data_IF_122408632322
#
_entry.id   IF_122408632322
#
_cell.length_a   1.000
_cell.length_b   1.000
_cell.length_c   1.000
_cell.angle_alpha   90.00
_cell.angle_beta   90.00
_cell.angle_gamma   90.00
#
_symmetry.space_group_name_H-M   'P 1'
#
loop_
_entity.id
_entity.type
_entity.pdbx_description
1 polymer ?
#
# COMPACT_ATOMS: atom_id res chain seq x y z
N UNK A 1 22.23 10.27 4.95
CA UNK A 1 20.73 10.91 4.68
C UNK A 1 20.31 12.12 5.90
N UNK A 2 19.98 12.78 5.38
CA UNK A 2 19.38 13.64 6.60
C UNK A 2 18.34 13.51 7.61
N UNK A 3 17.95 14.00 8.73
CA UNK A 3 16.44 13.76 9.74
C UNK A 3 15.75 13.69 8.89
N UNK A 4 15.13 15.01 8.04
CA UNK A 4 14.07 15.69 7.63
C UNK A 4 13.73 14.05 6.28
N UNK A 5 14.50 14.15 5.20
CA UNK A 5 14.58 12.92 4.77
C UNK A 5 14.36 11.52 5.13
N UNK A 6 14.57 10.78 6.08
CA UNK A 6 14.74 9.60 7.15
C UNK A 6 13.25 9.85 7.21
N UNK A 7 12.80 11.14 8.19
CA UNK A 7 11.29 11.03 8.55
C UNK A 7 10.37 10.96 7.58
N UNK A 8 10.62 11.66 5.97
CA UNK A 8 10.07 12.22 4.67
C UNK A 8 9.54 10.22 4.77
N UNK A 9 10.57 9.36 4.53
CA UNK A 9 10.66 8.23 3.73
C UNK A 9 9.99 7.30 5.20
N UNK A 10 9.89 7.32 5.72
CA UNK A 10 8.99 6.62 7.10
C UNK A 10 7.59 7.32 7.05
N UNK A 11 7.39 8.68 7.30
CA UNK A 11 5.97 8.93 6.95
C UNK A 11 5.46 8.60 5.86
N UNK A 12 5.71 8.59 4.76
CA UNK A 12 5.60 8.37 3.43
C UNK A 12 5.22 6.84 3.25
N UNK A 13 5.45 5.99 3.95
CA UNK A 13 5.92 4.51 3.96
C UNK A 13 5.01 3.92 5.58
N UNK A 14 4.50 4.73 6.23
CA UNK A 14 4.00 4.11 6.93
C UNK A 14 2.83 3.63 7.63
N UNK A 15 2.00 3.04 6.48
CA UNK A 15 0.65 2.93 6.11
C UNK A 15 1.17 1.38 5.24
N UNK A 16 2.15 1.52 4.74
CA UNK A 16 2.46 -0.12 3.55
C UNK A 16 3.48 -0.64 5.05
N UNK A 17 3.94 -1.08 6.02
CA UNK A 17 4.86 -1.45 6.84
C UNK A 17 3.89 -1.63 8.36
N UNK A 18 3.16 -0.48 8.38
CA UNK A 18 2.08 -0.58 9.71
C UNK A 18 0.71 -1.76 9.03
N UNK A 19 0.01 -1.38 8.01
CA UNK A 19 -0.81 -2.52 7.68
C UNK A 19 0.13 -3.86 7.12
N UNK A 20 1.33 -4.12 6.78
CA UNK A 20 1.69 -5.19 6.86
C UNK A 20 1.73 -5.88 7.74
N UNK A 21 2.23 -4.92 9.27
CA UNK A 21 2.57 -5.35 10.66
C UNK A 21 1.19 -6.20 11.50
N UNK A 22 0.25 -5.51 10.95
CA UNK A 22 -1.31 -5.74 11.47
C UNK A 22 -1.34 -7.27 10.69
N UNK A 23 -1.63 -7.16 8.99
CA UNK A 23 -1.41 -8.56 8.80
C UNK A 23 -0.94 -9.67 8.94
N UNK A 24 0.68 -9.47 9.84
CA UNK A 24 1.13 -10.46 10.39
C UNK A 24 0.96 -10.71 11.87
N UNK A 25 0.27 -9.97 12.62
CA UNK A 25 -0.68 -10.23 13.65
C UNK A 25 -2.14 -11.08 13.52
N UNK A 26 -2.16 -11.01 13.08
CA UNK A 26 -3.67 -11.43 12.50
C UNK A 26 -3.97 -12.13 11.11
N UNK A 27 -3.08 -13.34 10.94
CA UNK A 27 -3.23 -13.53 9.31
C UNK A 27 -4.62 -14.05 8.99
N UNK A 28 -5.07 -14.74 9.90
CA UNK A 28 -6.54 -15.13 9.63
C UNK A 28 -7.67 -14.09 9.24
N UNK A 29 -7.49 -12.54 10.10
CA UNK A 29 -8.43 -11.86 9.40
C UNK A 29 -7.91 -11.06 8.17
N UNK A 30 -6.52 -10.82 7.92
CA UNK A 30 -6.13 -10.69 6.33
C UNK A 30 -6.32 -11.58 5.80
N UNK A 31 -6.45 -12.89 5.83
CA UNK A 31 -7.14 -13.75 4.71
C UNK A 31 -8.31 -13.50 4.51
N UNK A 32 -8.97 -13.69 5.30
CA UNK A 32 -10.16 -13.24 5.21
C UNK A 32 -10.60 -11.91 4.23
N UNK A 33 -9.92 -11.03 4.35
CA UNK A 33 -10.34 -10.00 3.65
C UNK A 33 -9.91 -10.13 2.40
N UNK A 34 -8.62 -11.18 1.93
CA UNK A 34 -8.04 -11.59 0.79
C UNK A 34 -9.57 -12.06 -0.38
N UNK A 35 -10.05 -12.94 0.95
CA UNK A 35 -11.07 -13.18 0.37
C UNK A 35 -12.49 -12.81 -0.16
N UNK A 36 -12.83 -12.01 1.37
CA UNK A 36 -13.76 -10.43 0.87
C UNK A 36 -13.60 -10.19 -0.63
N UNK A 37 -12.53 -9.96 -0.83
CA UNK A 37 -12.38 -9.03 -1.91
C UNK A 37 -12.19 -10.29 -3.79
N UNK A 38 -12.48 -11.45 -3.60
CA UNK A 38 -12.75 -12.33 -4.55
C UNK A 38 -11.31 -12.66 -4.86
N UNK A 39 -9.73 -12.46 -4.50
CA UNK A 39 -8.50 -12.61 -4.63
C UNK A 39 -8.38 -14.21 -5.11
N UNK A 40 -7.58 -14.53 -5.99
CA UNK A 40 -7.39 -16.38 -5.85
C UNK A 40 -6.29 -16.55 -5.06
N UNK A 41 -6.42 -17.79 -4.18
CA UNK A 41 -5.76 -18.26 -3.26
C UNK A 41 -5.28 -17.32 -2.42
N UNK A 42 -5.81 -17.00 -1.46
CA UNK A 42 -5.97 -15.60 -0.22
C UNK A 42 -5.24 -16.26 0.86
N UNK A 43 -4.52 -17.17 1.24
CA UNK A 43 -3.42 -17.48 1.93
C UNK A 43 -2.14 -17.26 1.23
N UNK A 44 -2.18 -17.53 -0.09
CA UNK A 44 -0.83 -17.19 -0.38
C UNK A 44 -0.46 -15.89 -0.66
N UNK A 45 -1.79 -14.97 -1.54
CA UNK A 45 -1.90 -13.62 -1.88
C UNK A 45 -1.36 -13.09 -0.37
N UNK A 46 -2.50 -12.80 0.66
CA UNK A 46 -1.46 -12.14 1.82
C UNK A 46 0.01 -11.97 1.87
N UNK A 47 0.23 -13.27 2.00
CA UNK A 47 1.59 -13.51 2.08
C UNK A 47 2.53 -12.23 1.04
N UNK A 48 2.58 -12.50 -0.46
CA UNK A 48 2.65 -11.45 -1.58
C UNK A 48 2.81 -10.61 -0.95
N UNK A 49 1.15 -9.89 -0.51
CA UNK A 49 0.96 -8.31 -0.23
C UNK A 49 2.16 -8.07 0.99
N UNK A 50 2.17 -9.00 1.94
CA UNK A 50 2.85 -8.53 2.84
C UNK A 50 4.42 -8.05 3.00
N UNK A 51 4.91 -9.28 1.86
CA UNK A 51 6.34 -9.10 1.62
C UNK A 51 6.95 -7.99 0.17
N UNK A 52 5.65 -7.73 -0.45
CA UNK A 52 5.98 -6.97 -1.32
C UNK A 52 6.00 -5.11 -0.33
N UNK A 53 5.22 -5.17 0.74
CA UNK A 53 5.00 -3.75 1.41
C UNK A 53 5.73 -3.86 2.16
N UNK A 54 6.44 -4.91 3.10
CA UNK A 54 7.87 -4.51 3.81
C UNK A 54 9.16 -4.32 2.88
N UNK A 55 8.90 -5.62 1.18
CA UNK A 55 10.50 -4.73 0.92
C UNK A 55 10.23 -3.89 0.25
N UNK A 56 9.38 -3.60 -0.01
CA UNK A 56 9.22 -2.12 -0.94
C UNK A 56 9.36 -1.19 0.19
N UNK A 57 9.60 -0.64 1.26
CA UNK A 57 9.24 -0.06 2.41
C UNK A 57 10.85 -0.16 2.63
N UNK A 58 11.74 -1.31 2.87
CA UNK A 58 12.72 -1.27 3.05
C UNK A 58 13.82 -0.60 1.80
N UNK A 59 13.67 -0.79 0.60
CA UNK A 59 14.01 -0.69 -0.33
C UNK A 59 13.76 1.23 -0.58
N UNK A 60 12.67 1.34 0.03
CA UNK A 60 13.12 3.10 0.07
C UNK A 60 13.43 3.31 1.19
N UNK A 61 13.75 2.61 2.22
CA UNK A 61 14.22 3.81 3.29
C UNK A 61 15.74 3.54 3.43
N UNK A 62 15.92 2.04 3.06
CA UNK A 62 17.88 2.36 2.74
C UNK A 62 18.31 2.99 1.85
N UNK A 63 17.32 2.55 0.52
CA UNK A 63 17.58 3.46 -0.85
C UNK A 63 19.37 2.91 -1.18
N UNK A 64 19.51 1.62 -0.95
CA UNK A 64 21.18 1.18 -1.90
C UNK A 64 21.25 1.18 -3.18
N UNK A 65 21.92 2.57 -3.49
CA UNK A 65 22.29 2.40 -5.23
C UNK A 65 21.36 2.72 -6.20
N UNK A 66 20.17 3.78 -5.39
CA UNK A 66 18.85 4.09 -5.89
C UNK A 66 18.06 3.05 -6.14
N UNK A 67 17.94 2.02 -5.46
CA UNK A 67 16.85 1.27 -5.80
C UNK A 67 15.20 1.47 -4.78
N UNK A 68 15.56 2.76 -4.48
CA UNK A 68 14.53 2.57 -3.66
C UNK A 68 13.31 3.31 -4.67
N UNK A 69 13.83 3.86 -5.29
CA UNK A 69 13.04 3.94 -6.88
C UNK A 69 12.10 2.87 -7.46
N UNK A 70 12.76 1.76 -7.62
CA UNK A 70 11.72 0.17 -7.91
C UNK A 70 10.88 0.06 -6.66
N UNK A 71 11.20 0.21 -5.29
CA UNK A 71 10.41 0.06 -4.04
C UNK A 71 9.19 1.04 -4.07
N UNK A 72 9.32 1.97 -4.52
CA UNK A 72 8.46 2.99 -4.81
C UNK A 72 7.48 2.48 -5.97
N UNK A 73 8.28 2.35 -7.34
CA UNK A 73 7.14 1.94 -8.60
C UNK A 73 6.52 0.72 -7.99
N UNK A 74 6.69 -0.06 -7.39
CA UNK A 74 6.07 -1.41 -7.02
C UNK A 74 4.98 -1.11 -5.77
N UNK A 75 5.26 -0.13 -4.65
CA UNK A 75 4.05 -0.13 -3.98
C UNK A 75 3.29 0.95 -4.66
N UNK A 76 3.40 1.78 -5.31
CA UNK A 76 2.77 2.74 -6.68
C UNK A 76 1.81 1.81 -7.62
N UNK A 77 2.10 0.85 -7.90
CA UNK A 77 1.28 -0.15 -9.06
C UNK A 77 0.58 -0.68 -8.14
N UNK A 78 1.18 -1.28 -6.68
CA UNK A 78 -0.03 -1.81 -5.54
C UNK A 78 -0.70 -1.28 -5.44
N UNK A 79 -0.62 0.12 -4.82
CA UNK A 79 -1.62 1.10 -4.47
C UNK A 79 -2.88 1.17 -5.66
N UNK A 80 -2.28 1.54 -6.89
CA UNK A 80 -3.35 1.56 -7.92
C UNK A 80 -4.30 0.52 -8.07
N UNK A 81 -3.65 -0.65 -7.86
CA UNK A 81 -4.36 -2.26 -8.27
C UNK A 81 -5.18 -2.24 -6.71
N UNK A 82 -5.38 -1.74 -5.63
CA UNK A 82 -6.55 -1.67 -4.81
C UNK A 82 -7.28 -0.70 -4.22
N UNK A 83 -6.89 0.48 -5.59
CA UNK A 83 -8.33 1.16 -5.62
C UNK A 83 -9.54 0.45 -6.18
N UNK A 84 -10.14 -0.22 -6.87
CA UNK A 84 -10.65 -0.68 -7.62
C UNK A 84 -11.07 -2.32 -7.01
N UNK A 85 -10.43 -2.85 -6.76
CA UNK A 85 -10.31 -4.02 -5.60
C UNK A 85 -11.11 -3.65 -4.44
N UNK A 86 -10.81 -2.61 -3.57
CA UNK A 86 -11.10 -2.24 -2.30
C UNK A 86 -12.46 -1.40 -2.32
N UNK A 87 -12.23 -0.41 -3.40
CA UNK A 87 -12.56 0.91 -3.37
C UNK A 87 -13.96 1.07 -4.53
N UNK A 88 -14.86 0.22 -5.24
CA UNK A 88 -15.30 0.78 -6.15
C UNK A 88 -16.53 2.11 -6.18
N UNK A 89 -15.87 3.16 -6.04
CA UNK A 89 -16.99 4.10 -5.94
C UNK A 89 -17.59 4.01 -6.71
N UNK A 90 -17.72 4.32 -8.36
CA UNK A 90 -18.31 4.09 -9.57
C UNK A 90 -19.44 3.08 -9.41
N UNK A 91 -19.46 1.68 -8.21
CA UNK A 91 -20.77 0.79 -8.28
C UNK A 91 -21.33 1.22 -7.00
N UNK A 92 -21.22 2.24 -6.06
CA UNK A 92 -21.86 2.43 -4.86
C UNK A 92 -22.33 3.83 -5.02
N UNK A 93 -23.89 3.78 -3.90
CA UNK A 93 -24.57 4.92 -4.02
C UNK A 93 -24.76 5.22 -2.30
N UNK A 94 -25.54 6.37 -1.76
CA UNK A 94 -25.03 7.25 -0.85
C UNK A 94 -24.01 7.23 0.03
N UNK A 95 -24.07 7.04 1.46
CA UNK A 95 -23.26 7.58 2.00
C UNK A 95 -21.46 6.67 1.93
N UNK A 96 -22.42 5.56 1.74
CA UNK A 96 -20.67 4.85 1.04
C UNK A 96 -19.93 5.05 0.22
N UNK A 97 -20.70 5.90 -0.98
CA UNK A 97 -19.85 6.42 -2.40
C UNK A 97 -18.85 7.38 -1.88
N UNK A 98 -19.49 8.27 -0.79
CA UNK A 98 -18.49 9.47 0.03
C UNK A 98 -17.22 8.76 0.62
N UNK A 99 -17.51 8.08 1.12
CA UNK A 99 -16.10 6.99 1.92
C UNK A 99 -15.48 6.56 0.63
N UNK A 100 -15.69 6.17 -0.01
CA UNK A 100 -15.06 5.23 -0.93
C UNK A 100 -14.17 6.02 -2.21
N UNK A 101 -14.61 7.20 -2.55
CA UNK A 101 -13.96 8.57 -3.26
C UNK A 101 -13.08 9.03 -1.93
N UNK A 102 -13.63 9.01 -1.39
CA UNK A 102 -12.42 9.66 0.16
C UNK A 102 -10.97 8.39 0.07
N UNK A 103 -11.31 7.44 0.37
CA UNK A 103 -10.23 6.22 0.22
C UNK A 103 -9.50 6.45 -0.77
N UNK A 104 -10.33 6.49 -1.83
CA UNK A 104 -9.26 6.41 -2.85
C UNK A 104 -8.14 7.61 -3.42
N UNK A 105 -8.72 8.82 -3.22
CA UNK A 105 -7.86 10.27 -3.06
C UNK A 105 -6.98 10.50 -2.01
N UNK A 106 -7.44 9.69 -0.78
CA UNK A 106 -6.27 8.91 -0.14
C UNK A 106 -5.08 8.35 -0.59
N UNK A 107 -5.37 7.33 -1.28
CA UNK A 107 -4.54 6.54 -2.30
C UNK A 107 -4.06 7.17 -3.33
N UNK A 108 -4.54 8.48 -4.02
CA UNK A 108 -3.77 8.81 -5.02
C UNK A 108 -2.89 10.09 -4.74
N UNK A 109 -3.02 10.56 -3.20
CA UNK A 109 -2.07 11.46 -2.53
C UNK A 109 -1.13 10.87 -2.21
N UNK A 110 -1.19 8.88 -2.02
CA UNK A 110 0.22 8.36 -1.49
C UNK A 110 1.11 8.11 -2.67
N UNK A 111 0.30 7.88 -3.67
CA UNK A 111 0.69 7.76 -5.11
C UNK A 111 1.82 8.90 -5.39
N UNK A 112 1.12 9.95 -5.47
CA UNK A 112 1.78 10.93 -5.72
C UNK A 112 2.80 11.55 -4.84
N UNK A 113 3.30 10.75 -3.65
CA UNK A 113 3.98 10.85 -2.65
C UNK A 113 5.30 9.90 -3.33
N UNK A 114 5.06 8.37 -3.32
CA UNK A 114 5.64 7.26 -4.37
C UNK A 114 6.36 7.95 -5.42
N UNK A 115 5.42 8.44 -6.10
CA UNK A 115 6.09 9.15 -7.71
C UNK A 115 7.05 10.30 -7.26
N UNK A 116 7.27 11.22 -6.54
CA UNK A 116 7.91 12.26 -6.59
C UNK A 116 9.08 11.62 -5.52
N UNK A 117 9.12 10.74 -4.40
CA UNK A 117 10.20 9.54 -4.09
C UNK A 117 10.96 8.74 -4.80
N UNK A 118 10.75 8.52 -6.13
CA UNK A 118 11.29 7.93 -7.35
C UNK A 118 12.13 8.65 -8.29
N UNK A 119 11.75 9.96 -8.51
CA UNK A 119 12.38 11.25 -8.86
C UNK A 119 14.20 11.41 -8.54
#
# INVERSE_FOLDING_TARGET
MSALTLFGRLALTAFFWGTAVQSLLDLDAATQEMRSFGLPLPSITIWAVIALKLTGTVAILIDPSGWGRIGAAALGLFTIATIPIAYPFWSLGGPAHGKAVQAALEHLSVIGGLVIASL
#
